data_IF_670285068145
#
_entry.id   IF_670285068145
#
_cell.length_a   1.000
_cell.length_b   1.000
_cell.length_c   1.000
_cell.angle_alpha   90.00
_cell.angle_beta   90.00
_cell.angle_gamma   90.00
#
_symmetry.space_group_name_H-M   'P 1'
#
loop_
_entity.id
_entity.type
_entity.pdbx_description
1 polymer ?
#
# COMPACT_ATOMS: atom_id res chain seq x y z
N UNK A 1 -22.59 3.09 0.07
CA UNK A 1 -21.14 2.46 0.89
C UNK A 1 -20.99 2.87 1.90
N UNK A 2 -21.74 2.69 3.40
CA UNK A 2 -21.52 3.26 4.45
C UNK A 2 -20.58 2.75 4.67
N UNK A 3 -19.63 3.64 5.82
CA UNK A 3 -18.29 2.82 6.40
C UNK A 3 -17.01 2.63 5.68
N UNK A 4 -16.87 3.29 4.92
CA UNK A 4 -15.53 3.10 3.45
C UNK A 4 -15.12 4.10 3.91
N UNK A 5 -13.93 4.34 4.72
CA UNK A 5 -12.52 5.25 4.54
C UNK A 5 -11.87 5.19 3.28
N UNK A 6 -11.73 5.95 2.05
CA UNK A 6 -10.83 5.41 0.99
C UNK A 6 -9.59 6.56 1.78
N UNK A 7 -8.22 6.04 1.32
CA UNK A 7 -7.61 6.80 2.09
C UNK A 7 -6.77 7.54 0.72
N UNK A 8 -6.59 8.88 0.64
CA UNK A 8 -6.37 9.51 -0.91
C UNK A 8 -4.82 9.77 -0.73
N UNK A 9 -3.79 9.07 -0.31
CA UNK A 9 -2.44 9.48 -0.17
C UNK A 9 -1.87 9.43 -1.17
N UNK A 10 -1.10 10.24 -1.92
CA UNK A 10 -0.23 9.67 -2.81
C UNK A 10 1.21 8.75 -2.82
N UNK A 11 1.43 8.61 -1.76
CA UNK A 11 2.54 7.76 -1.48
C UNK A 11 2.05 6.16 -1.12
N UNK A 12 0.28 6.44 -0.87
CA UNK A 12 -0.26 5.62 -0.73
C UNK A 12 -0.40 4.23 -2.18
N UNK A 13 -1.06 5.33 -3.13
CA UNK A 13 -1.28 4.94 -4.48
C UNK A 13 0.20 4.39 -5.05
N UNK A 14 1.18 5.00 -4.89
CA UNK A 14 2.54 4.92 -5.80
C UNK A 14 3.18 3.47 -4.86
N UNK A 15 2.79 3.38 -3.46
CA UNK A 15 3.27 2.02 -3.17
C UNK A 15 2.85 1.09 -3.57
N UNK A 16 1.09 1.06 -3.63
CA UNK A 16 0.33 0.18 -4.24
C UNK A 16 0.57 -0.36 -5.49
N UNK A 17 0.88 0.51 -6.42
CA UNK A 17 1.44 0.61 -7.80
C UNK A 17 2.39 -0.30 -7.99
N UNK A 18 3.75 -0.15 -6.97
CA UNK A 18 4.70 -0.90 -6.82
C UNK A 18 4.52 -2.20 -6.44
N UNK A 19 3.47 -2.63 -5.31
CA UNK A 19 3.06 -3.52 -5.04
C UNK A 19 2.40 -4.71 -5.77
N UNK A 20 1.92 -4.04 -6.86
CA UNK A 20 0.86 -5.04 -7.81
C UNK A 20 1.76 -5.28 -9.26
N UNK A 21 3.10 -5.03 -8.69
CA UNK A 21 4.02 -5.66 -9.70
C UNK A 21 4.47 -7.24 -9.46
N UNK A 22 3.73 -8.29 -10.18
CA UNK A 22 4.06 -9.32 -10.18
C UNK A 22 5.91 -10.11 -10.30
N UNK A 23 6.45 -9.22 -10.75
CA UNK A 23 8.01 -9.94 -10.94
C UNK A 23 8.20 -9.14 -9.49
N UNK A 24 7.85 -8.57 -8.39
CA UNK A 24 8.75 -8.53 -7.50
C UNK A 24 8.98 -9.61 -6.45
N UNK A 25 10.06 -9.35 -5.62
CA UNK A 25 10.32 -10.19 -4.48
C UNK A 25 9.43 -9.67 -3.41
N UNK A 26 9.13 -11.61 -2.91
CA UNK A 26 8.84 -11.68 -1.91
C UNK A 26 9.23 -10.47 -0.40
N UNK A 27 10.11 -10.38 -0.41
CA UNK A 27 11.04 -9.46 1.04
C UNK A 27 10.76 -8.12 0.09
N UNK A 28 10.20 -7.40 -1.34
CA UNK A 28 10.13 -6.52 -1.51
C UNK A 28 8.80 -5.96 -1.28
N UNK A 29 8.26 -6.80 -1.66
CA UNK A 29 6.15 -7.02 -1.13
C UNK A 29 6.24 -7.08 0.19
N UNK A 30 6.64 -7.39 1.57
CA UNK A 30 6.44 -7.51 2.70
C UNK A 30 6.83 -5.96 3.04
N UNK A 31 7.72 -5.48 2.63
CA UNK A 31 8.11 -4.21 3.02
C UNK A 31 7.20 -2.84 2.73
N UNK A 32 6.67 -3.21 1.40
CA UNK A 32 5.45 -2.21 0.97
C UNK A 32 4.39 -2.77 1.86
N UNK A 33 3.63 -3.60 2.53
CA UNK A 33 2.83 -4.24 2.84
C UNK A 33 3.38 -3.43 3.99
N UNK A 34 4.09 -3.52 4.66
CA UNK A 34 4.07 -2.57 6.34
C UNK A 34 4.38 -1.20 6.17
N UNK A 35 4.84 -0.81 4.90
CA UNK A 35 4.71 1.08 5.00
C UNK A 35 3.36 1.24 4.54
N UNK A 36 2.47 1.07 3.68
CA UNK A 36 1.11 1.14 3.40
C UNK A 36 0.58 0.93 5.20
N UNK A 37 0.75 -0.16 5.67
CA UNK A 37 0.14 0.02 7.00
C UNK A 37 0.11 0.72 7.94
N UNK A 38 1.55 1.46 7.81
CA UNK A 38 1.91 2.77 8.50
C UNK A 38 0.86 3.62 8.27
N UNK A 39 0.98 4.38 6.84
CA UNK A 39 0.06 5.45 6.35
C UNK A 39 -1.03 4.88 6.21
N UNK A 40 -1.60 3.88 6.83
CA UNK A 40 -3.45 3.52 6.88
C UNK A 40 -3.73 4.08 8.66
N UNK A 41 -2.62 3.41 9.22
CA UNK A 41 -2.68 3.79 10.71
C UNK A 41 -2.88 4.83 11.17
N UNK A 42 -2.14 6.23 10.35
CA UNK A 42 -2.34 7.32 10.77
C UNK A 42 -3.29 8.02 10.44
#
# INVERSE_FOLDING_TARGET
MDGVIVVEHPLVQHKLTLMRNAKRSTKGFRQLLNEIGMLLCY
#
